data_IF_610659779245
#
_entry.id   IF_610659779245
#
_cell.length_a   1.000
_cell.length_b   1.000
_cell.length_c   1.000
_cell.angle_alpha   90.00
_cell.angle_beta   90.00
_cell.angle_gamma   90.00
#
_symmetry.space_group_name_H-M   'P 1'
#
loop_
_entity.id
_entity.type
_entity.pdbx_description
1 polymer ?
#
# COMPACT_ATOMS: atom_id res chain seq x y z
N UNK A 1 10.95 4.17 -31.02
CA UNK A 1 9.43 3.86 -30.90
C UNK A 1 8.85 2.34 -31.73
N UNK A 2 8.56 1.80 -30.55
CA UNK A 2 7.40 0.78 -31.51
C UNK A 2 6.17 1.18 -31.64
N UNK A 3 5.97 1.11 -32.69
CA UNK A 3 4.39 1.26 -33.44
C UNK A 3 3.62 0.42 -32.42
N UNK A 4 2.70 0.88 -31.27
CA UNK A 4 1.65 0.03 -30.91
C UNK A 4 0.69 -0.54 -32.05
N UNK A 5 0.62 -2.06 -32.21
CA UNK A 5 -0.67 -2.09 -33.25
C UNK A 5 -1.80 -1.99 -32.48
N UNK A 6 -2.82 -1.66 -32.82
CA UNK A 6 -4.10 -1.66 -32.28
C UNK A 6 -4.98 -2.53 -33.38
N UNK A 7 -5.04 -3.58 -32.24
CA UNK A 7 -6.51 -4.48 -33.05
C UNK A 7 -8.03 -4.28 -32.57
N UNK A 8 -8.44 -3.96 -33.57
CA UNK A 8 -9.76 -4.13 -33.26
C UNK A 8 -10.77 -5.40 -32.57
N UNK A 9 -11.34 -5.03 -31.79
CA UNK A 9 -11.82 -6.24 -31.33
C UNK A 9 -12.77 -7.44 -32.36
N UNK A 10 -13.41 -6.57 -33.09
CA UNK A 10 -13.80 -7.37 -34.53
C UNK A 10 -12.95 -7.56 -35.95
N UNK A 11 -11.81 -7.42 -35.78
CA UNK A 11 -10.83 -7.54 -36.56
C UNK A 11 -10.27 -9.42 -36.10
N UNK A 12 -9.58 -9.28 -34.83
CA UNK A 12 -9.14 -10.26 -34.53
C UNK A 12 -10.41 -12.01 -34.54
N UNK A 13 -11.48 -11.48 -34.58
CA UNK A 13 -12.77 -12.90 -34.53
C UNK A 13 -13.23 -13.30 -35.67
N UNK A 14 -12.81 -12.03 -36.80
CA UNK A 14 -13.85 -12.22 -38.26
C UNK A 14 -12.43 -13.43 -39.27
N UNK A 15 -11.45 -13.85 -38.74
CA UNK A 15 -10.57 -14.39 -39.18
C UNK A 15 -10.73 -16.22 -39.02
N UNK A 16 -11.25 -16.56 -38.49
CA UNK A 16 -11.94 -17.72 -37.98
C UNK A 16 -13.39 -18.17 -37.89
N UNK A 17 -13.41 -18.14 -39.37
CA UNK A 17 -14.59 -19.12 -39.69
C UNK A 17 -16.40 -18.46 -39.33
N UNK A 18 -16.60 -16.88 -38.69
CA UNK A 18 -17.66 -16.65 -38.86
C UNK A 18 -18.00 -16.44 -37.67
N UNK A 19 -17.92 -17.13 -36.32
CA UNK A 19 -18.45 -17.20 -35.17
C UNK A 19 -18.05 -16.12 -34.25
N UNK A 20 -18.34 -14.85 -34.07
CA UNK A 20 -18.15 -13.52 -32.86
C UNK A 20 -18.17 -14.82 -31.69
N UNK A 21 -17.13 -14.98 -30.97
CA UNK A 21 -16.94 -15.29 -29.49
C UNK A 21 -16.83 -13.90 -28.58
N UNK A 22 -17.65 -13.87 -28.27
CA UNK A 22 -17.49 -12.52 -26.78
C UNK A 22 -16.56 -12.82 -25.72
N UNK A 23 -15.13 -12.29 -26.24
CA UNK A 23 -14.13 -12.48 -24.96
C UNK A 23 -14.26 -11.46 -23.91
N UNK A 24 -14.17 -11.80 -22.51
CA UNK A 24 -14.02 -11.19 -21.61
C UNK A 24 -12.88 -9.71 -21.83
N UNK A 25 -12.65 -8.84 -21.68
CA UNK A 25 -12.67 -7.28 -21.83
C UNK A 25 -10.57 -7.79 -21.20
N UNK A 26 -9.91 -8.38 -22.15
CA UNK A 26 -8.44 -8.63 -21.85
C UNK A 26 -7.94 -6.38 -21.52
N UNK A 27 -7.03 -6.68 -21.09
CA UNK A 27 -6.33 -5.51 -20.32
C UNK A 27 -5.87 -4.79 -21.15
N UNK A 28 -5.63 -5.47 -22.69
CA UNK A 28 -4.99 -4.65 -23.76
C UNK A 28 -5.59 -4.17 -24.72
N UNK A 29 -6.93 -4.55 -24.45
CA UNK A 29 -8.08 -4.37 -24.98
C UNK A 29 -8.50 -2.95 -24.39
N UNK A 30 -8.47 -2.15 -23.43
CA UNK A 30 -8.70 -1.63 -22.88
C UNK A 30 -8.34 0.13 -24.04
N UNK A 31 -9.25 1.08 -24.26
CA UNK A 31 -8.67 2.24 -24.90
C UNK A 31 -7.61 3.17 -24.43
N UNK A 32 -6.86 3.77 -25.12
CA UNK A 32 -5.62 4.44 -24.10
C UNK A 32 -6.04 5.51 -23.78
N UNK A 33 -6.98 6.03 -23.17
CA UNK A 33 -7.47 6.84 -22.13
C UNK A 33 -6.28 6.41 -21.18
N UNK A 34 -5.59 6.87 -20.44
CA UNK A 34 -4.77 6.86 -19.15
C UNK A 34 -5.61 6.66 -17.91
N UNK A 35 -5.84 5.87 -17.78
CA UNK A 35 -6.67 5.56 -16.66
C UNK A 35 -5.39 5.83 -15.49
N UNK A 36 -5.58 7.01 -15.07
CA UNK A 36 -4.85 6.82 -13.59
C UNK A 36 -4.97 5.47 -12.62
N UNK A 37 -3.72 5.03 -12.36
CA UNK A 37 -4.06 3.94 -11.30
C UNK A 37 -4.60 4.16 -10.05
N UNK A 38 -5.43 3.24 -9.79
CA UNK A 38 -6.04 3.57 -8.64
C UNK A 38 -5.14 3.74 -7.19
N UNK A 39 -5.05 4.75 -6.66
CA UNK A 39 -4.19 4.83 -4.90
C UNK A 39 -4.99 3.91 -4.00
N UNK A 40 -3.89 3.25 -3.64
CA UNK A 40 -3.89 2.16 -2.48
C UNK A 40 -3.42 2.43 -1.59
N UNK A 41 -3.74 2.57 -0.49
CA UNK A 41 -3.37 2.57 0.78
C UNK A 41 -3.35 1.11 1.55
N UNK A 42 -2.22 0.63 2.26
CA UNK A 42 -2.08 -0.38 3.03
C UNK A 42 -1.53 0.16 4.23
N UNK A 43 -2.19 -0.48 5.62
CA UNK A 43 -1.53 0.01 7.09
C UNK A 43 -1.55 -1.25 7.16
N UNK A 44 -0.13 -1.84 7.83
CA UNK A 44 0.38 -3.33 8.89
C UNK A 44 0.57 -2.55 9.91
N UNK A 45 0.23 -3.24 11.28
CA UNK A 45 -0.01 -2.83 12.53
C UNK A 45 1.16 -4.00 13.10
N UNK A 46 2.30 -3.79 14.32
CA UNK A 46 2.57 -4.67 15.13
C UNK A 46 2.43 -4.33 16.30
N UNK A 47 1.58 -4.70 16.98
CA UNK A 47 1.33 -4.84 18.38
C UNK A 47 1.90 -4.19 19.16
N UNK A 48 3.17 -5.19 19.87
CA UNK A 48 4.26 -5.22 20.50
C UNK A 48 5.57 -4.36 20.35
N UNK A 49 5.34 -3.84 18.95
CA UNK A 49 6.46 -2.80 18.56
C UNK A 49 7.27 -4.23 17.95
N UNK A 50 8.62 -3.25 17.81
CA UNK A 50 10.22 -4.00 16.91
C UNK A 50 10.95 -3.91 18.03
N UNK A 51 12.10 -4.37 17.71
CA UNK A 51 13.59 -4.34 18.34
C UNK A 51 14.27 -2.79 17.52
N UNK A 52 14.47 -2.42 18.70
CA UNK A 52 15.26 -0.71 18.51
C UNK A 52 16.71 -0.49 18.22
N UNK A 53 17.59 -2.25 18.95
CA UNK A 53 18.66 -2.19 19.04
C UNK A 53 19.31 -3.54 18.74
N UNK A 54 20.63 -3.77 18.88
CA UNK A 54 21.30 -4.87 18.32
C UNK A 54 20.95 -5.16 16.86
N UNK A 55 21.65 -6.41 16.28
CA UNK A 55 21.27 -7.24 14.76
C UNK A 55 20.29 -7.33 14.74
N UNK A 56 18.98 -7.30 15.21
CA UNK A 56 17.28 -7.58 15.28
C UNK A 56 16.67 -5.74 15.19
N UNK A 57 17.46 -4.74 15.15
CA UNK A 57 17.05 -3.71 14.93
C UNK A 57 16.20 -3.38 13.71
N UNK A 58 14.91 -2.99 14.40
CA UNK A 58 14.03 -2.62 12.73
C UNK A 58 14.79 -1.55 12.43
N UNK A 59 15.30 -0.50 12.63
CA UNK A 59 16.22 0.78 12.37
C UNK A 59 17.39 0.46 11.57
N UNK A 60 17.18 0.66 10.03
CA UNK A 60 18.64 0.54 9.40
C UNK A 60 19.81 1.52 10.04
N UNK A 61 21.03 1.46 9.71
CA UNK A 61 22.03 2.14 10.02
C UNK A 61 22.84 2.69 8.75
N UNK A 62 22.53 3.63 8.25
CA UNK A 62 23.29 4.55 7.44
C UNK A 62 24.60 4.74 7.26
N UNK A 63 25.49 4.02 6.29
CA UNK A 63 26.72 4.04 6.03
C UNK A 63 26.91 4.68 4.54
N UNK A 64 27.56 5.44 4.09
CA UNK A 64 28.05 6.27 2.65
C UNK A 64 26.57 6.33 2.03
N UNK A 65 25.40 7.02 2.95
CA UNK A 65 24.00 6.99 2.18
C UNK A 65 23.30 6.06 1.76
N UNK A 66 23.85 4.79 2.14
CA UNK A 66 23.54 3.57 1.55
C UNK A 66 22.52 3.19 3.26
N UNK A 67 20.91 2.10 3.32
CA UNK A 67 20.63 2.14 4.44
C UNK A 67 21.23 0.04 4.26
N UNK A 68 20.99 -0.09 5.62
CA UNK A 68 21.68 -1.50 5.96
C UNK A 68 21.18 -1.93 7.14
N UNK A 69 19.48 -2.87 6.69
CA UNK A 69 19.49 -3.53 7.48
C UNK A 69 19.70 -4.46 8.60
N UNK A 70 18.86 -4.75 9.67
CA UNK A 70 19.05 -5.81 10.68
C UNK A 70 18.38 -7.03 10.22
N UNK A 71 18.45 -8.01 11.21
CA UNK A 71 18.25 -9.16 10.62
C UNK A 71 16.24 -9.40 10.63
N UNK A 72 15.63 -8.34 11.45
CA UNK A 72 14.28 -8.11 11.02
C UNK A 72 13.55 -7.57 10.22
N UNK A 73 14.34 -6.90 9.18
CA UNK A 73 14.36 -5.90 8.29
C UNK A 73 15.38 -6.70 6.73
N UNK A 74 15.94 -7.51 7.12
CA UNK A 74 16.92 -8.47 6.02
C UNK A 74 15.69 -8.58 4.51
N UNK A 75 15.06 -9.20 4.54
CA UNK A 75 13.81 -9.15 3.26
C UNK A 75 14.17 -8.04 2.60
N UNK A 76 13.55 -6.90 3.25
CA UNK A 76 13.56 -5.18 2.23
C UNK A 76 15.00 -4.80 1.92
N UNK A 77 16.42 -5.73 1.94
CA UNK A 77 17.42 -5.00 1.23
C UNK A 77 17.30 -5.00 -0.11
N UNK A 78 16.64 -5.79 -0.84
CA UNK A 78 16.51 -5.75 -2.07
C UNK A 78 15.39 -4.13 -2.54
N UNK A 79 14.54 -3.74 -1.63
CA UNK A 79 14.14 -2.78 -1.94
C UNK A 79 14.53 -1.74 -1.26
N UNK A 80 15.55 -1.41 -0.71
CA UNK A 80 16.09 -0.14 0.19
C UNK A 80 15.57 0.74 -0.65
N UNK A 81 16.07 1.34 -2.07
CA UNK A 81 15.85 2.47 -2.59
C UNK A 81 14.11 2.24 -2.96
N UNK A 82 13.31 1.76 -2.40
CA UNK A 82 12.05 1.98 -2.51
C UNK A 82 11.49 2.34 -1.20
N UNK A 83 12.06 2.22 -0.16
CA UNK A 83 11.64 2.30 0.95
C UNK A 83 11.92 3.68 2.32
N UNK A 84 10.79 4.11 2.90
CA UNK A 84 11.53 5.14 3.30
C UNK A 84 11.22 4.87 4.95
N UNK A 85 12.03 4.53 5.99
CA UNK A 85 12.22 4.61 7.25
C UNK A 85 11.98 5.95 8.22
N UNK A 86 11.12 5.89 8.21
CA UNK A 86 10.87 7.02 9.49
C UNK A 86 10.51 7.11 11.30
N UNK A 87 11.52 7.72 11.74
CA UNK A 87 12.29 7.32 13.30
C UNK A 87 11.51 8.25 13.87
N UNK A 88 11.69 8.82 15.30
CA UNK A 88 11.28 9.49 15.88
C UNK A 88 10.14 10.05 15.84
N UNK A 89 9.19 9.13 15.19
CA UNK A 89 7.69 10.49 15.45
C UNK A 89 6.86 9.14 17.20
N UNK A 90 6.12 10.14 17.96
CA UNK A 90 5.36 9.80 18.30
C UNK A 90 4.29 9.52 18.23
N UNK A 91 3.37 9.07 19.08
CA UNK A 91 1.28 8.79 19.46
C UNK A 91 1.59 9.64 20.80
N UNK A 92 1.44 10.92 20.84
CA UNK A 92 1.14 11.54 21.97
C UNK A 92 0.16 11.47 23.14
N UNK A 93 -1.07 10.60 22.87
CA UNK A 93 -1.99 9.81 23.20
C UNK A 93 -1.63 8.60 24.24
N UNK A 94 -0.67 8.02 23.50
CA UNK A 94 -0.11 6.74 23.55
C UNK A 94 1.61 6.37 24.53
N UNK A 95 2.07 7.77 25.45
CA UNK A 95 2.84 7.50 25.23
C UNK A 95 2.80 7.02 26.97
N UNK A 96 1.76 6.90 27.73
CA UNK A 96 1.64 6.36 29.06
C UNK A 96 1.08 5.14 28.89
N UNK A 97 0.22 4.67 27.62
CA UNK A 97 -0.38 3.39 27.81
C UNK A 97 0.53 1.91 27.25
N UNK A 98 0.35 1.03 28.02
CA UNK A 98 0.83 -0.43 27.77
C UNK A 98 0.35 -0.84 26.35
N UNK A 99 1.14 -1.68 25.60
CA UNK A 99 1.81 -1.97 24.37
C UNK A 99 0.22 -3.04 24.07
N UNK A 100 -0.53 -3.33 25.26
CA UNK A 100 -1.81 -4.22 25.07
C UNK A 100 -2.93 -3.04 24.85
N UNK A 101 -2.70 -2.01 25.04
CA UNK A 101 -4.23 -0.81 25.30
C UNK A 101 -4.27 -0.01 24.41
N UNK A 102 -2.81 -0.04 23.29
CA UNK A 102 -3.08 0.88 22.16
C UNK A 102 -3.26 0.29 20.37
N UNK A 103 -3.77 -0.86 20.16
CA UNK A 103 -4.31 -1.45 19.12
C UNK A 103 -5.46 -0.49 18.66
N UNK A 104 -6.54 -0.32 19.31
CA UNK A 104 -7.60 0.37 19.45
C UNK A 104 -7.73 2.26 19.22
N UNK A 105 -6.14 2.58 18.91
CA UNK A 105 -5.69 3.83 18.95
C UNK A 105 -5.01 3.94 17.31
N UNK A 106 -4.85 2.88 16.78
CA UNK A 106 -4.18 2.33 15.43
C UNK A 106 -4.65 3.20 14.23
N UNK A 107 -4.00 4.18 13.63
CA UNK A 107 -5.25 4.43 12.44
C UNK A 107 -5.65 5.79 13.14
N UNK A 108 -5.97 6.10 14.15
CA UNK A 108 -7.62 7.26 14.44
C UNK A 108 -6.49 8.16 15.03
N UNK A 109 -5.41 8.07 15.85
CA UNK A 109 -4.75 9.31 17.29
C UNK A 109 -5.41 9.43 18.50
N UNK A 110 -6.48 8.58 18.48
CA UNK A 110 -7.71 9.09 19.27
C UNK A 110 -6.25 8.11 21.13
N UNK A 111 -6.77 8.52 22.08
CA UNK A 111 -6.55 7.97 22.89
C UNK A 111 -6.96 6.44 23.30
N UNK A 112 -5.96 5.94 23.56
CA UNK A 112 -6.55 4.13 24.44
C UNK A 112 -7.76 4.29 25.08
N UNK A 113 -8.63 3.25 24.65
CA UNK A 113 -9.78 3.06 25.40
C UNK A 113 -11.01 4.25 25.52
N UNK A 114 -10.53 5.55 24.72
CA UNK A 114 -11.37 6.45 24.40
C UNK A 114 -12.84 5.84 23.98
N UNK A 115 -13.93 6.46 24.79
CA UNK A 115 -15.28 6.02 24.20
C UNK A 115 -15.34 6.44 22.69
N UNK A 116 -15.42 7.39 22.69
CA UNK A 116 -15.16 8.28 21.22
C UNK A 116 -14.08 8.56 20.35
N UNK A 117 -13.87 7.56 19.06
CA UNK A 117 -12.66 7.75 18.22
C UNK A 117 -13.10 8.93 17.57
N UNK A 118 -11.78 9.13 16.64
CA UNK A 118 -11.63 9.80 15.58
C UNK A 118 -11.70 9.15 14.60
N UNK A 119 -12.20 9.87 13.42
CA UNK A 119 -12.23 8.88 12.10
C UNK A 119 -10.55 8.26 11.71
N UNK A 120 -10.70 6.67 11.55
CA UNK A 120 -9.61 6.18 11.28
C UNK A 120 -8.52 6.86 9.80
N UNK A 121 -7.42 6.87 9.66
CA UNK A 121 -6.92 7.33 8.26
C UNK A 121 -7.61 6.33 7.09
N UNK A 122 -7.66 5.08 7.05
CA UNK A 122 -8.08 4.16 6.50
C UNK A 122 -9.53 5.14 6.02
N UNK A 123 -10.23 5.33 6.66
CA UNK A 123 -11.72 5.95 6.39
C UNK A 123 -11.40 7.24 5.68
N UNK A 124 -10.81 7.79 6.17
CA UNK A 124 -10.48 9.19 5.39
C UNK A 124 -9.89 9.06 4.20
N UNK A 125 -9.36 8.44 4.18
CA UNK A 125 -8.73 7.88 2.41
C UNK A 125 -10.01 7.22 1.59
N UNK A 126 -10.86 6.54 2.52
CA UNK A 126 -12.07 5.56 1.40
C UNK A 126 -12.88 6.97 1.19
N UNK A 127 -13.12 7.56 2.05
CA UNK A 127 -13.75 8.86 1.67
C UNK A 127 -13.42 10.05 0.62
N UNK A 128 -12.24 9.97 0.87
CA UNK A 128 -11.70 10.90 -0.58
C UNK A 128 -11.78 10.23 -1.63
N UNK A 129 -10.83 8.46 -1.79
CA UNK A 129 -11.16 7.80 -2.92
C UNK A 129 -11.93 6.44 -3.20
N UNK A 130 -12.60 6.18 -2.39
CA UNK A 130 -13.46 4.98 -2.66
C UNK A 130 -13.87 5.11 -3.80
N UNK A 131 -15.04 6.43 -3.84
CA UNK A 131 -15.73 6.17 -5.19
C UNK A 131 -15.20 5.74 -6.39
N UNK A 132 -13.72 6.06 -6.66
CA UNK A 132 -13.08 5.01 -7.73
C UNK A 132 -12.76 3.79 -7.86
N UNK A 133 -13.21 3.39 -6.74
CA UNK A 133 -13.01 1.82 -6.17
C UNK A 133 -14.60 0.67 -7.07
N UNK A 134 -13.77 -0.22 -6.86
CA UNK A 134 -15.49 -1.04 -6.86
C UNK A 134 -16.02 -1.59 -5.65
N UNK A 135 -15.51 -1.04 -4.36
CA UNK A 135 -15.84 -1.51 -2.99
C UNK A 135 -15.12 -0.19 -2.48
N UNK A 136 -16.19 0.61 -1.80
CA UNK A 136 -15.65 1.95 -1.23
C UNK A 136 -15.68 1.95 -0.11
#
# INVERSE_FOLDING_TARGET
MAKRIQIHRRIFLRGAGGVALSLPLLECMASDTAIEPPKRLLALYVGHGFALNGEWSWYPTVVEGQMHFGKSMEAFTRMANRITVVQGLEHPQCVSAGGHSTPDSFLTGSTPAATVKSPSLDQIAATAHGHKTRYP
#
